data_IF_147494343301
#
_entry.id   IF_147494343301
#
_cell.length_a   1.000
_cell.length_b   1.000
_cell.length_c   1.000
_cell.angle_alpha   90.00
_cell.angle_beta   90.00
_cell.angle_gamma   90.00
#
_symmetry.space_group_name_H-M   'P 1'
#
loop_
_entity.id
_entity.type
_entity.pdbx_description
1 polymer ?
#
# COMPACT_ATOMS: atom_id res chain seq x y z
N UNK A 1 24.97 -2.00 -20.51
CA UNK A 1 25.41 -1.00 -20.50
C UNK A 1 26.18 -0.38 -21.30
N UNK A 2 25.94 1.20 -21.25
CA UNK A 2 27.06 1.76 -22.09
C UNK A 2 28.13 1.90 -21.87
N UNK A 3 29.17 1.79 -22.67
CA UNK A 3 30.62 1.66 -22.58
C UNK A 3 31.03 3.20 -22.28
N UNK A 4 30.56 4.04 -21.90
CA UNK A 4 30.90 5.81 -22.28
C UNK A 4 31.13 5.87 -20.69
N UNK A 5 29.71 5.00 -20.19
CA UNK A 5 29.36 5.73 -19.03
C UNK A 5 30.52 4.79 -18.02
N UNK A 6 30.77 3.45 -18.14
CA UNK A 6 31.59 3.05 -17.53
C UNK A 6 33.14 3.58 -17.85
N UNK A 7 33.33 4.64 -18.80
CA UNK A 7 34.84 4.63 -18.60
C UNK A 7 34.62 5.93 -17.92
N UNK A 8 33.53 6.60 -17.81
CA UNK A 8 33.69 7.75 -16.81
C UNK A 8 33.31 7.81 -15.82
N UNK A 9 32.67 6.33 -15.12
CA UNK A 9 33.05 5.75 -13.56
C UNK A 9 34.31 5.79 -13.20
N UNK A 10 35.00 4.78 -14.09
CA UNK A 10 36.27 4.59 -13.77
C UNK A 10 37.42 6.02 -13.50
N UNK A 11 36.84 6.71 -14.52
CA UNK A 11 37.94 7.84 -14.21
C UNK A 11 37.33 8.62 -12.90
N UNK A 12 35.95 8.83 -12.06
CA UNK A 12 35.32 9.17 -11.01
C UNK A 12 36.00 8.37 -10.16
N UNK A 13 36.08 7.29 -10.06
CA UNK A 13 36.68 6.60 -8.91
C UNK A 13 38.88 6.79 -8.64
N UNK A 14 38.88 6.49 -9.81
CA UNK A 14 40.42 7.26 -9.54
C UNK A 14 40.85 8.95 -9.14
N UNK A 15 39.72 9.51 -9.86
CA UNK A 15 39.44 11.19 -9.20
C UNK A 15 39.33 11.12 -7.81
N UNK A 16 38.48 10.53 -7.23
CA UNK A 16 37.40 10.22 -5.69
C UNK A 16 38.89 9.85 -5.42
N UNK A 17 39.74 8.68 -5.58
CA UNK A 17 40.41 8.08 -4.66
C UNK A 17 42.08 9.11 -4.15
N UNK A 18 41.79 9.61 -5.46
CA UNK A 18 43.31 10.73 -5.47
C UNK A 18 43.28 11.81 -4.83
N UNK A 19 41.73 12.36 -4.60
CA UNK A 19 40.97 13.28 -4.05
C UNK A 19 41.20 12.86 -2.33
N UNK A 20 41.18 11.94 -1.98
CA UNK A 20 40.70 11.29 -0.52
C UNK A 20 42.43 11.07 -0.11
N UNK A 21 43.45 10.80 -1.21
CA UNK A 21 44.67 10.50 -0.32
C UNK A 21 45.38 12.10 -0.43
N UNK A 22 44.87 13.14 -0.98
CA UNK A 22 45.19 14.52 -1.19
C UNK A 22 44.89 15.14 0.05
N UNK A 23 43.25 14.90 -0.12
CA UNK A 23 42.49 15.79 1.98
C UNK A 23 43.34 15.14 2.81
N UNK A 24 44.01 13.89 2.68
CA UNK A 24 44.72 13.18 3.88
C UNK A 24 46.47 13.96 3.95
N UNK A 25 46.98 13.89 3.28
CA UNK A 25 48.30 14.63 2.73
C UNK A 25 48.05 16.03 3.63
N UNK A 26 47.41 16.98 2.87
CA UNK A 26 47.18 18.16 3.16
C UNK A 26 46.72 18.54 4.66
N UNK A 27 45.63 17.47 5.20
CA UNK A 27 45.59 17.28 6.49
C UNK A 27 46.98 17.96 7.69
N UNK A 28 48.03 17.05 6.98
CA UNK A 28 49.56 17.14 7.59
C UNK A 28 50.29 18.66 7.03
N UNK A 29 49.75 19.00 6.68
CA UNK A 29 50.45 20.02 5.95
C UNK A 29 50.55 21.28 6.68
N UNK A 30 51.63 22.40 7.15
CA UNK A 30 50.80 23.81 7.50
C UNK A 30 51.09 25.13 6.31
N UNK A 31 50.84 25.73 6.58
CA UNK A 31 50.98 26.99 5.95
C UNK A 31 50.67 27.50 4.50
N UNK A 32 51.49 27.86 3.50
CA UNK A 32 51.71 27.86 1.96
C UNK A 32 51.71 26.72 0.97
N UNK A 33 52.29 25.70 1.44
CA UNK A 33 52.42 24.42 1.06
C UNK A 33 50.99 23.92 1.03
N UNK A 34 49.81 23.78 2.40
CA UNK A 34 48.61 23.67 2.40
C UNK A 34 47.53 24.62 1.57
N UNK A 35 47.94 25.59 1.16
CA UNK A 35 46.93 26.31 0.40
C UNK A 35 47.19 25.79 -1.01
N UNK A 36 48.79 26.04 -1.52
CA UNK A 36 48.54 25.65 -2.79
C UNK A 36 47.97 23.86 -2.86
N UNK A 37 48.14 23.28 -2.14
CA UNK A 37 47.35 21.90 -2.11
C UNK A 37 46.37 21.79 -1.75
N UNK A 38 45.49 22.47 -1.13
CA UNK A 38 43.98 23.02 -1.12
C UNK A 38 43.36 22.49 -2.69
N UNK A 39 44.27 23.94 -3.01
CA UNK A 39 43.55 24.86 -4.51
C UNK A 39 44.04 23.32 -5.49
N UNK A 40 44.96 22.63 -5.74
CA UNK A 40 45.41 21.39 -6.38
C UNK A 40 44.00 20.54 -6.12
N UNK A 41 43.55 20.19 -4.80
CA UNK A 41 41.80 18.89 -4.33
C UNK A 41 40.82 19.80 -4.63
N UNK A 42 41.07 21.53 -4.73
CA UNK A 42 39.49 21.98 -5.15
C UNK A 42 39.72 22.28 -6.82
N UNK A 43 40.66 21.61 -7.68
CA UNK A 43 40.37 22.13 -9.04
C UNK A 43 39.87 20.31 -9.41
N UNK A 44 40.51 19.17 -8.52
CA UNK A 44 39.80 17.99 -8.40
C UNK A 44 38.57 17.50 -8.21
N UNK A 45 38.18 17.97 -7.35
CA UNK A 45 36.78 18.19 -6.94
C UNK A 45 36.18 18.66 -8.11
N UNK A 46 36.11 20.00 -8.65
CA UNK A 46 35.34 20.50 -10.19
C UNK A 46 36.01 19.30 -10.78
N UNK A 47 36.85 18.80 -11.30
CA UNK A 47 37.10 17.95 -12.31
C UNK A 47 35.95 16.58 -12.01
N UNK A 48 35.51 16.02 -10.75
CA UNK A 48 34.85 14.83 -10.06
C UNK A 48 33.25 15.30 -10.46
N UNK A 49 32.88 16.67 -9.84
CA UNK A 49 31.98 17.06 -10.15
C UNK A 49 31.47 17.09 -11.64
N UNK A 50 32.22 17.28 -12.42
CA UNK A 50 32.36 17.30 -14.23
C UNK A 50 32.28 15.62 -14.56
N UNK A 51 32.79 15.13 -14.05
CA UNK A 51 32.52 13.58 -14.37
C UNK A 51 31.37 13.54 -13.81
N UNK A 52 30.73 13.24 -12.93
CA UNK A 52 29.26 13.19 -12.31
C UNK A 52 28.25 13.76 -13.47
N UNK A 53 28.47 15.34 -13.55
CA UNK A 53 27.40 15.62 -14.86
C UNK A 53 27.21 15.10 -15.98
N UNK A 54 28.66 14.36 -16.81
CA UNK A 54 28.69 13.54 -17.90
C UNK A 54 28.33 12.00 -17.64
N UNK A 55 28.39 11.56 -16.52
CA UNK A 55 27.47 10.42 -16.28
C UNK A 55 26.03 10.61 -15.82
N UNK A 56 25.42 11.57 -15.67
CA UNK A 56 24.41 12.23 -15.75
C UNK A 56 23.81 12.08 -16.76
N UNK A 57 24.40 13.42 -17.84
CA UNK A 57 23.63 13.17 -19.11
C UNK A 57 23.66 11.92 -19.99
N UNK A 58 24.53 10.85 -20.04
CA UNK A 58 25.04 9.83 -20.35
C UNK A 58 23.57 8.86 -20.01
N UNK A 59 23.37 8.70 -18.38
CA UNK A 59 22.26 8.04 -17.68
C UNK A 59 20.80 8.41 -18.82
N UNK A 60 20.80 9.94 -18.95
CA UNK A 60 19.36 10.11 -19.16
C UNK A 60 18.87 9.46 -20.30
N UNK A 61 19.84 9.37 -21.39
CA UNK A 61 19.92 8.81 -22.74
C UNK A 61 19.62 7.21 -23.16
N UNK A 62 20.12 6.51 -21.59
CA UNK A 62 19.26 4.88 -21.76
C UNK A 62 18.27 4.82 -21.64
N UNK A 63 17.74 3.46 -21.66
CA UNK A 63 16.50 3.17 -21.36
C UNK A 63 15.82 3.08 -19.89
N UNK A 64 14.62 3.16 -19.86
CA UNK A 64 14.36 3.39 -17.89
C UNK A 64 14.29 2.25 -17.44
N UNK A 65 14.88 1.26 -17.75
CA UNK A 65 14.70 -0.34 -17.02
C UNK A 65 16.39 -0.36 -16.57
N UNK A 66 17.24 0.74 -16.93
CA UNK A 66 18.70 0.71 -16.64
C UNK A 66 18.78 2.03 -15.68
N UNK A 67 18.22 3.02 -16.34
CA UNK A 67 18.41 3.85 -16.41
C UNK A 67 17.97 4.15 -13.88
N UNK A 68 17.44 3.89 -13.71
CA UNK A 68 16.82 3.91 -12.35
C UNK A 68 18.00 3.13 -11.68
N UNK A 69 18.53 2.26 -12.01
CA UNK A 69 19.68 1.73 -11.10
C UNK A 69 20.97 2.81 -11.28
N UNK A 70 21.41 3.55 -12.36
CA UNK A 70 22.50 4.17 -12.59
C UNK A 70 21.99 5.67 -11.66
N UNK A 71 20.90 6.24 -12.09
CA UNK A 71 20.50 6.95 -11.70
C UNK A 71 20.91 7.26 -9.22
N UNK A 72 20.70 5.59 -9.10
CA UNK A 72 21.13 5.49 -7.85
C UNK A 72 22.19 5.29 -7.50
N UNK A 73 23.52 4.90 -7.90
CA UNK A 73 24.64 5.04 -7.93
C UNK A 73 25.58 6.47 -8.16
N UNK A 74 24.61 7.28 -9.11
CA UNK A 74 25.09 9.10 -9.31
C UNK A 74 24.72 9.88 -7.63
N UNK A 75 23.55 9.29 -7.07
CA UNK A 75 23.13 10.06 -5.70
C UNK A 75 23.98 9.37 -4.61
N UNK A 76 24.60 8.40 -4.78
CA UNK A 76 25.61 7.86 -4.30
C UNK A 76 27.12 8.55 -4.27
N UNK A 77 27.64 8.57 -5.41
CA UNK A 77 28.56 9.48 -5.88
C UNK A 77 28.50 10.74 -5.55
N UNK A 78 27.40 11.25 -5.83
CA UNK A 78 27.33 12.83 -5.15
C UNK A 78 27.30 13.17 -3.74
N UNK A 79 26.59 12.21 -2.91
CA UNK A 79 26.87 11.73 -1.50
C UNK A 79 28.36 11.86 -1.35
N UNK A 80 29.35 10.87 -1.53
CA UNK A 80 30.84 10.72 -1.63
C UNK A 80 31.93 11.74 -1.39
N UNK A 81 31.57 12.83 -3.03
CA UNK A 81 31.63 13.93 -3.63
C UNK A 81 32.13 15.32 -2.65
N UNK A 82 30.25 15.30 -1.94
CA UNK A 82 30.07 16.18 -0.85
C UNK A 82 30.96 15.87 0.54
N UNK A 83 30.83 14.48 0.79
CA UNK A 83 31.77 14.25 2.41
C UNK A 83 32.63 14.52 1.96
N UNK A 84 33.98 14.50 0.58
CA UNK A 84 35.37 14.69 0.18
C UNK A 84 35.07 16.89 0.49
N UNK A 85 34.14 17.17 -0.45
CA UNK A 85 34.31 18.76 -0.11
C UNK A 85 34.23 19.08 1.26
N UNK A 86 33.17 18.59 2.22
CA UNK A 86 33.49 19.06 3.83
C UNK A 86 34.54 18.64 4.44
N UNK A 87 35.12 17.19 4.03
CA UNK A 87 36.54 17.59 4.39
C UNK A 87 37.25 18.62 4.49
N UNK A 88 37.67 18.81 3.12
CA UNK A 88 38.12 20.11 2.45
C UNK A 88 38.13 21.43 2.97
N UNK A 89 36.47 21.68 3.36
CA UNK A 89 36.28 22.73 4.29
C UNK A 89 36.95 22.75 5.71
N UNK A 90 36.68 21.19 6.37
CA UNK A 90 37.48 21.51 7.68
C UNK A 90 38.92 21.57 7.79
N UNK A 91 39.73 21.51 6.34
CA UNK A 91 41.34 21.47 6.32
C UNK A 91 41.55 23.17 6.04
N UNK A 92 40.79 23.34 4.80
CA UNK A 92 41.32 24.40 4.50
C UNK A 92 40.55 25.96 6.10
N UNK A 93 39.72 25.33 6.61
CA UNK A 93 39.77 26.23 8.03
C UNK A 93 40.81 26.42 8.82
N UNK A 94 41.17 27.98 9.09
CA UNK A 94 41.93 28.13 9.86
C UNK A 94 41.99 27.97 10.87
N UNK A 95 42.99 26.85 11.69
CA UNK A 95 43.09 26.46 13.08
C UNK A 95 42.81 27.81 13.83
N UNK A 96 41.74 27.94 14.69
CA UNK A 96 41.69 28.73 15.43
C UNK A 96 42.31 29.26 16.39
N UNK A 97 43.42 28.84 16.46
CA UNK A 97 44.92 28.86 17.27
C UNK A 97 45.54 29.88 16.68
N UNK A 98 45.68 29.73 15.37
CA UNK A 98 46.62 30.69 14.56
C UNK A 98 46.18 32.19 13.97
N UNK A 99 44.73 32.79 14.10
CA UNK A 99 44.39 33.51 14.05
C UNK A 99 44.46 34.16 15.53
N UNK A 100 44.18 33.91 16.94
CA UNK A 100 44.30 34.09 17.83
C UNK A 100 45.51 35.51 18.31
N UNK A 101 47.01 35.10 17.51
CA UNK A 101 47.97 35.22 17.91
C UNK A 101 48.30 36.71 17.31
N UNK A 102 48.12 36.61 16.16
CA UNK A 102 47.85 37.64 15.54
C UNK A 102 47.24 38.80 15.46
N UNK A 103 46.06 38.74 15.39
CA UNK A 103 45.10 39.54 16.16
C UNK A 103 45.12 40.28 16.89
N UNK A 104 45.57 39.61 18.25
CA UNK A 104 45.76 40.17 19.58
C UNK A 104 46.25 41.81 19.79
N UNK A 105 47.57 42.14 18.80
CA UNK A 105 48.23 43.37 18.54
C UNK A 105 47.12 44.07 17.63
N UNK A 106 46.13 43.37 17.14
CA UNK A 106 45.31 44.62 16.58
C UNK A 106 44.07 45.03 16.84
N UNK A 107 43.47 44.01 17.73
CA UNK A 107 42.13 44.07 18.28
C UNK A 107 41.45 44.85 18.73
N UNK A 108 42.28 46.09 19.72
CA UNK A 108 41.76 47.03 20.93
C UNK A 108 41.08 48.02 20.46
N UNK A 109 40.54 48.20 19.36
CA UNK A 109 39.88 49.07 18.51
C UNK A 109 38.39 48.52 17.18
N UNK A 110 38.63 47.18 16.87
CA UNK A 110 37.97 46.65 15.80
C UNK A 110 36.87 45.62 16.44
N UNK A 111 37.03 45.02 17.67
CA UNK A 111 36.23 44.01 18.76
C UNK A 111 34.92 44.28 19.05
N UNK A 112 34.33 46.07 19.32
CA UNK A 112 33.02 45.81 19.99
C UNK A 112 32.25 46.54 18.26
N UNK A 113 32.61 46.73 17.06
CA UNK A 113 31.46 46.51 16.51
C UNK A 113 31.63 45.10 15.79
N UNK A 114 33.01 44.59 15.50
CA UNK A 114 32.89 43.01 15.26
C UNK A 114 31.98 42.05 16.19
N UNK A 115 31.43 42.57 17.47
CA UNK A 115 30.50 41.66 18.38
C UNK A 115 29.34 41.67 18.22
N UNK A 116 29.00 42.50 17.82
CA UNK A 116 27.74 43.54 17.49
C UNK A 116 26.92 42.97 16.14
N UNK A 117 28.25 42.60 15.01
CA UNK A 117 27.74 42.16 13.71
C UNK A 117 27.82 40.11 13.83
N UNK A 118 28.45 39.75 14.71
CA UNK A 118 28.14 38.42 15.26
C UNK A 118 26.72 38.24 15.97
N UNK A 119 26.60 39.40 16.83
CA UNK A 119 24.91 38.86 17.36
C UNK A 119 24.12 38.74 16.43
N UNK A 120 24.23 39.91 15.41
CA UNK A 120 22.73 39.80 14.52
C UNK A 120 22.90 38.87 13.35
N UNK A 121 24.39 38.30 13.35
CA UNK A 121 24.54 37.20 12.53
C UNK A 121 23.45 35.66 13.01
N UNK A 122 24.39 35.60 14.13
CA UNK A 122 23.43 34.58 15.29
C UNK A 122 21.96 34.76 15.27
N UNK A 123 22.01 35.95 15.39
CA UNK A 123 19.67 35.81 15.58
C UNK A 123 18.96 35.68 14.16
N UNK A 124 20.25 36.09 13.14
CA UNK A 124 19.40 35.96 11.79
C UNK A 124 19.65 34.24 11.77
N UNK A 125 20.47 33.67 12.28
CA UNK A 125 20.67 31.97 11.91
C UNK A 125 19.12 31.71 12.86
N UNK A 126 19.21 32.04 13.86
CA UNK A 126 18.31 31.36 14.45
C UNK A 126 16.73 31.90 14.38
N UNK A 127 16.73 32.59 13.42
CA UNK A 127 15.29 33.77 12.72
C UNK A 127 15.38 32.57 11.56
N UNK A 128 16.09 32.36 10.86
CA UNK A 128 16.28 31.48 9.92
C UNK A 128 15.14 30.12 10.07
N UNK A 129 16.18 28.67 11.26
CA UNK A 129 15.89 28.09 11.62
C UNK A 129 14.65 28.43 12.21
N UNK A 130 13.93 28.95 12.76
CA UNK A 130 12.83 29.46 13.65
C UNK A 130 11.71 29.00 12.24
N UNK A 131 11.53 29.80 11.06
CA UNK A 131 11.02 30.57 10.05
C UNK A 131 11.31 29.06 9.24
N UNK A 132 12.29 28.55 8.89
CA UNK A 132 11.98 26.51 8.23
C UNK A 132 11.26 25.91 9.37
N UNK A 133 11.78 25.38 10.95
CA UNK A 133 10.44 24.67 11.51
C UNK A 133 9.48 25.36 11.47
N UNK A 134 8.76 26.11 11.27
CA UNK A 134 7.61 26.92 11.43
C UNK A 134 6.78 26.71 9.68
N UNK A 135 7.11 26.47 8.79
CA UNK A 135 6.96 26.00 7.50
C UNK A 135 6.66 24.35 7.70
N UNK A 136 8.00 23.57 8.09
CA UNK A 136 7.70 22.23 8.68
C UNK A 136 6.42 21.98 9.10
N UNK A 137 6.01 22.92 10.27
CA UNK A 137 4.77 22.68 10.95
C UNK A 137 3.65 22.83 10.08
N UNK A 138 3.29 23.81 9.62
CA UNK A 138 2.39 24.56 8.70
C UNK A 138 2.44 23.13 7.81
N UNK A 139 3.64 22.34 6.69
CA UNK A 139 3.27 21.61 6.22
C UNK A 139 2.89 20.31 6.55
N UNK A 140 3.57 19.63 7.74
CA UNK A 140 2.96 18.88 8.55
C UNK A 140 1.56 18.99 8.59
N UNK A 141 0.99 20.14 8.98
CA UNK A 141 -0.60 20.17 9.49
C UNK A 141 -1.01 20.18 8.29
N UNK A 142 -1.16 20.48 7.14
CA UNK A 142 -1.61 20.60 5.80
C UNK A 142 -1.58 18.69 5.57
N UNK A 143 -0.60 18.32 5.60
CA UNK A 143 -0.84 16.89 5.33
C UNK A 143 -1.51 16.15 6.59
N UNK A 144 -1.36 16.40 7.69
CA UNK A 144 -2.52 15.21 8.37
C UNK A 144 -4.12 15.81 8.80
N UNK A 145 -4.19 17.28 7.81
CA UNK A 145 -5.57 17.67 7.46
C UNK A 145 -5.92 16.68 5.77
N UNK A 146 -5.44 16.76 5.07
CA UNK A 146 -5.12 16.18 3.71
C UNK A 146 -5.44 14.72 4.16
N UNK A 147 -4.64 14.27 5.26
CA UNK A 147 -4.81 12.61 5.41
C UNK A 147 -6.06 12.60 6.62
N UNK A 148 -6.95 13.42 7.32
CA UNK A 148 -7.94 13.15 8.07
C UNK A 148 -8.88 13.07 7.22
N UNK A 149 -9.09 13.88 6.07
CA UNK A 149 -9.97 13.62 4.58
C UNK A 149 -10.34 12.32 3.92
N UNK A 150 -8.66 12.13 3.89
CA UNK A 150 -8.85 10.51 2.80
C UNK A 150 -9.37 9.56 4.03
N UNK A 151 -8.90 9.69 5.44
CA UNK A 151 -9.72 8.81 6.30
C UNK A 151 -11.08 8.65 6.51
N UNK A 152 -11.64 9.93 6.74
CA UNK A 152 -13.02 10.02 6.52
C UNK A 152 -13.69 9.08 4.73
N UNK A 153 -12.85 9.78 3.90
CA UNK A 153 -13.51 8.88 2.33
C UNK A 153 -13.44 7.19 2.39
N UNK A 154 -11.93 6.97 3.20
CA UNK A 154 -12.25 5.49 3.52
C UNK A 154 -13.12 5.32 4.17
N UNK A 155 -13.82 5.59 5.15
CA UNK A 155 -14.82 4.75 6.23
C UNK A 155 -16.10 5.45 5.54
N UNK A 156 -16.29 6.30 4.84
CA UNK A 156 -17.04 6.51 3.44
C UNK A 156 -17.54 5.42 2.79
N UNK A 157 -16.63 4.87 2.34
CA UNK A 157 -16.04 3.67 1.00
C UNK A 157 -17.09 2.44 1.57
N UNK A 158 -15.66 1.95 3.32
CA UNK A 158 -15.94 0.70 3.62
C UNK A 158 -17.53 0.77 4.24
N UNK A 159 -18.30 1.50 4.29
CA UNK A 159 -19.73 1.62 4.90
C UNK A 159 -20.15 1.42 3.68
N UNK A 160 -20.04 1.88 2.30
CA UNK A 160 -21.27 2.01 1.36
C UNK A 160 -20.63 0.10 1.21
N UNK A 161 -19.51 -0.07 1.11
CA UNK A 161 -19.10 -1.83 0.08
C UNK A 161 -19.93 -2.51 1.90
N UNK A 162 -19.97 -1.93 2.84
CA UNK A 162 -20.67 -3.13 4.51
C UNK A 162 -22.14 -3.26 3.34
N UNK A 163 -22.80 -2.17 3.36
CA UNK A 163 -24.16 -1.90 2.55
C UNK A 163 -24.45 -2.87 1.56
N UNK A 164 -23.64 -2.56 0.82
CA UNK A 164 -23.41 -3.50 -0.84
C UNK A 164 -23.14 -5.14 -0.34
N UNK A 165 -22.23 -5.67 0.28
CA UNK A 165 -22.64 -7.02 1.21
C UNK A 165 -23.42 -7.34 1.65
N UNK A 166 -24.50 -5.86 2.57
CA UNK A 166 -26.14 -6.75 3.50
C UNK A 166 -26.72 -6.92 2.28
N UNK A 167 -26.96 -5.74 1.05
CA UNK A 167 -28.07 -6.27 0.14
C UNK A 167 -28.02 -7.58 -0.53
N UNK A 168 -26.56 -7.73 -0.60
CA UNK A 168 -25.95 -8.71 -1.83
C UNK A 168 -26.29 -10.24 -0.98
N UNK A 169 -25.87 -10.09 0.61
CA UNK A 169 -26.63 -11.23 1.28
C UNK A 169 -28.31 -11.40 1.65
N UNK A 170 -29.12 -10.59 2.06
CA UNK A 170 -30.34 -9.91 1.80
C UNK A 170 -30.82 -10.59 0.49
N UNK A 171 -30.30 -10.24 -1.06
CA UNK A 171 -31.03 -10.97 -1.93
C UNK A 171 -30.63 -12.38 -1.79
N UNK A 172 -29.76 -12.95 -1.71
CA UNK A 172 -29.28 -14.53 -1.61
C UNK A 172 -30.24 -15.38 -0.72
N UNK A 173 -30.81 -14.12 0.62
CA UNK A 173 -31.09 -15.42 1.39
C UNK A 173 -33.15 -14.84 1.06
N UNK A 174 -33.24 -14.64 0.19
CA UNK A 174 -34.22 -14.22 -0.46
C UNK A 174 -34.77 -14.95 -1.61
N UNK A 175 -33.90 -15.04 -2.37
CA UNK A 175 -34.15 -16.32 -3.97
C UNK A 175 -33.96 -17.97 -3.02
N UNK A 176 -33.06 -17.65 -2.01
CA UNK A 176 -33.18 -19.41 -1.53
C UNK A 176 -34.45 -19.39 -0.66
N UNK A 177 -34.27 -18.76 0.06
CA UNK A 177 -36.15 -18.85 0.93
C UNK A 177 -37.12 -19.13 -0.44
N UNK A 178 -37.38 -18.38 -1.47
CA UNK A 178 -38.01 -18.25 -2.37
C UNK A 178 -37.82 -19.74 -3.14
N UNK A 179 -36.46 -20.23 -3.54
CA UNK A 179 -35.92 -21.98 -3.75
C UNK A 179 -36.49 -23.24 -2.93
N UNK A 180 -36.47 -22.82 -1.73
CA UNK A 180 -36.91 -23.57 -0.35
C UNK A 180 -38.38 -23.75 -0.44
N UNK A 181 -39.28 -22.78 -0.85
CA UNK A 181 -40.34 -22.81 0.07
C UNK A 181 -41.24 -23.49 -1.90
N UNK A 182 -40.57 -22.85 -2.59
CA UNK A 182 -41.15 -24.30 -4.06
C UNK A 182 -40.71 -25.76 -3.88
N UNK A 183 -39.45 -25.84 -3.43
CA UNK A 183 -39.16 -27.21 -3.39
C UNK A 183 -40.00 -28.36 -1.96
N UNK A 184 -40.53 -27.47 -0.94
CA UNK A 184 -41.36 -27.75 0.07
C UNK A 184 -42.72 -28.01 -1.07
N UNK A 185 -43.09 -26.95 -1.68
CA UNK A 185 -44.35 -27.49 -2.26
C UNK A 185 -44.42 -28.18 -2.96
N UNK A 186 -43.15 -28.56 -3.95
CA UNK A 186 -43.26 -29.82 -4.85
C UNK A 186 -42.96 -31.41 -4.26
N UNK A 187 -42.03 -31.21 -3.21
CA UNK A 187 -42.03 -32.57 -2.19
C UNK A 187 -42.94 -32.72 -1.54
N UNK A 188 -44.08 -31.90 -0.81
CA UNK A 188 -45.30 -32.05 -0.50
C UNK A 188 -46.55 -32.54 -1.42
N UNK A 189 -46.12 -32.25 -2.76
CA UNK A 189 -47.21 -32.73 -3.57
C UNK A 189 -47.28 -34.17 -4.28
N UNK A 190 -45.44 -34.43 -4.15
CA UNK A 190 -44.75 -35.58 -4.97
C UNK A 190 -45.21 -36.94 -3.08
N UNK A 191 -44.97 -36.40 -2.39
CA UNK A 191 -45.74 -36.79 -0.83
C UNK A 191 -47.08 -37.51 -0.68
N UNK A 192 -48.27 -36.67 -0.99
CA UNK A 192 -49.29 -36.44 -1.42
C UNK A 192 -49.93 -38.00 -2.51
N UNK A 193 -49.39 -37.34 -3.54
CA UNK A 193 -49.41 -38.46 -4.97
C UNK A 193 -48.92 -39.55 -4.59
N UNK A 194 -47.73 -40.02 -3.75
CA UNK A 194 -46.96 -41.62 -3.29
C UNK A 194 -48.25 -41.75 -2.69
N UNK A 195 -48.75 -40.96 -1.11
CA UNK A 195 -49.65 -41.19 -0.38
C UNK A 195 -50.91 -42.18 -1.61
N UNK A 196 -51.64 -41.35 -2.14
CA UNK A 196 -52.86 -41.53 -2.76
C UNK A 196 -52.58 -42.88 -3.17
N UNK A 197 -51.41 -43.31 -4.10
CA UNK A 197 -50.75 -44.34 -4.83
C UNK A 197 -50.70 -45.45 -3.97
N UNK A 198 -50.40 -45.23 -2.41
CA UNK A 198 -49.87 -46.44 -1.35
C UNK A 198 -51.53 -47.32 -0.80
N UNK A 199 -52.46 -45.97 -0.63
CA UNK A 199 -53.43 -46.11 -0.05
C UNK A 199 -54.59 -47.15 -1.23
N UNK A 200 -54.15 -46.99 -2.60
CA UNK A 200 -54.91 -47.53 -3.32
C UNK A 200 -54.59 -48.76 -3.57
N UNK A 201 -53.31 -49.10 -3.59
CA UNK A 201 -52.88 -50.29 -3.34
C UNK A 201 -52.43 -51.35 -2.71
N UNK A 202 -52.92 -50.62 -1.34
CA UNK A 202 -53.29 -51.05 -0.17
C UNK A 202 -54.73 -51.89 0.11
N UNK A 203 -55.42 -50.91 -0.24
CA UNK A 203 -57.07 -51.26 -0.31
C UNK A 203 -57.47 -52.30 -1.69
N UNK A 204 -56.80 -52.48 -2.75
CA UNK A 204 -56.52 -53.25 -3.32
C UNK A 204 -56.02 -54.86 -3.28
N UNK A 205 -54.84 -54.71 -2.22
CA UNK A 205 -54.90 -56.11 -2.02
C UNK A 205 -55.42 -56.64 -0.86
N UNK A 206 -56.43 -55.46 -0.31
CA UNK A 206 -57.42 -56.06 0.90
C UNK A 206 -58.40 -56.81 0.59
N UNK A 207 -58.81 -56.25 -0.67
CA UNK A 207 -60.16 -56.57 -1.30
C UNK A 207 -59.73 -57.62 -2.19
N UNK A 208 -58.51 -58.19 -2.42
CA UNK A 208 -58.32 -59.05 -3.14
C UNK A 208 -58.17 -60.55 -2.36
N UNK A 209 -57.90 -59.86 -0.96
CA UNK A 209 -57.81 -61.57 0.15
C UNK A 209 -59.10 -61.50 0.80
N UNK A 210 -59.92 -60.73 0.82
CA UNK A 210 -61.26 -60.60 1.27
C UNK A 210 -62.13 -61.70 0.11
N UNK A 211 -61.42 -61.29 -0.93
CA UNK A 211 -62.57 -62.46 -2.25
C UNK A 211 -62.07 -63.78 -2.20
N UNK A 212 -60.74 -64.02 -2.20
CA UNK A 212 -60.32 -65.45 -2.24
C UNK A 212 -60.36 -66.45 -0.92
N UNK A 213 -60.80 -65.85 0.14
CA UNK A 213 -60.82 -66.51 1.55
C UNK A 213 -62.61 -66.69 2.03
N UNK A 214 -63.79 -66.27 1.51
CA UNK A 214 -64.76 -65.75 2.02
C UNK A 214 -65.80 -66.14 1.14
N UNK A 215 -66.85 -67.30 2.02
CA UNK A 215 -67.68 -67.78 1.39
C UNK A 215 -68.92 -66.78 1.02
N UNK A 216 -69.52 -66.93 -0.31
CA UNK A 216 -69.90 -66.57 -1.58
C UNK A 216 -71.54 -65.40 -0.54
N UNK A 217 -71.80 -65.88 0.28
CA UNK A 217 -72.57 -65.05 0.90
C UNK A 217 -72.82 -63.77 1.60
N UNK A 218 -71.13 -63.41 1.78
CA UNK A 218 -70.55 -62.52 2.75
C UNK A 218 -70.04 -61.47 1.89
N UNK A 219 -69.53 -61.85 0.72
CA UNK A 219 -69.31 -61.00 -0.54
C UNK A 219 -70.04 -60.17 -1.28
N UNK A 220 -71.21 -60.69 -0.69
CA UNK A 220 -72.69 -60.00 -1.75
C UNK A 220 -72.85 -58.61 -0.61
N UNK A 221 -72.70 -58.60 0.16
CA UNK A 221 -72.56 -57.18 1.47
C UNK A 221 -71.62 -56.58 1.67
N UNK A 222 -70.25 -57.13 1.37
CA UNK A 222 -69.34 -56.58 1.15
C UNK A 222 -69.01 -55.14 -0.23
N UNK A 223 -69.73 -56.32 -1.52
CA UNK A 223 -69.79 -55.33 -2.71
C UNK A 223 -70.68 -54.06 -2.60
N UNK A 224 -72.00 -54.61 -1.65
CA UNK A 224 -73.17 -53.69 -1.57
C UNK A 224 -72.80 -52.53 -0.63
N UNK A 225 -71.69 -53.04 0.80
CA UNK A 225 -71.09 -52.07 1.81
C UNK A 225 -70.21 -50.85 1.11
N UNK A 226 -69.50 -51.23 0.49
CA UNK A 226 -68.32 -50.52 -0.59
C UNK A 226 -68.71 -49.99 -1.30
N UNK A 227 -69.45 -50.11 -2.70
CA UNK A 227 -70.64 -49.30 -3.59
C UNK A 227 -71.17 -47.95 -2.92
N UNK A 228 -71.80 -48.72 -1.40
CA UNK A 228 -72.88 -47.23 -0.81
C UNK A 228 -71.19 -46.54 0.14
N UNK A 229 -70.17 -46.98 0.48
CA UNK A 229 -69.45 -45.63 0.85
C UNK A 229 -68.80 -45.04 -0.63
N UNK A 230 -68.37 -45.95 -1.34
CA UNK A 230 -68.24 -44.99 -2.65
C UNK A 230 -68.97 -44.28 -3.22
N UNK A 231 -70.31 -44.13 -3.49
CA UNK A 231 -71.18 -43.26 -3.48
C UNK A 231 -71.48 -42.16 -2.59
N UNK A 232 -71.38 -42.14 -0.98
CA UNK A 232 -70.96 -41.68 0.03
C UNK A 232 -70.09 -40.59 0.22
N UNK A 233 -69.11 -41.14 -0.58
CA UNK A 233 -67.91 -40.39 -0.91
C UNK A 233 -67.82 -39.64 -1.58
N UNK A 234 -68.50 -40.04 -2.97
CA UNK A 234 -68.36 -38.60 -3.91
C UNK A 234 -69.34 -37.56 -3.45
N UNK A 235 -70.10 -37.96 -3.15
CA UNK A 235 -71.55 -37.03 -2.67
C UNK A 235 -70.96 -36.33 -1.36
N UNK A 236 -69.73 -36.42 -0.55
CA UNK A 236 -69.56 -35.84 0.53
C UNK A 236 -68.00 -34.90 -0.10
N UNK A 237 -67.51 -35.44 -1.22
CA UNK A 237 -66.44 -34.79 -2.40
C UNK A 237 -66.75 -33.22 -2.93
N UNK A 238 -68.37 -33.44 -3.64
CA UNK A 238 -68.39 -32.49 -4.57
C UNK A 238 -69.07 -31.72 -2.99
N UNK A 239 -69.18 -31.65 -1.41
CA UNK A 239 -70.07 -30.40 -1.02
C UNK A 239 -68.61 -29.74 -0.48
N UNK A 240 -67.63 -29.80 -0.78
CA UNK A 240 -65.98 -29.39 0.14
C UNK A 240 -65.46 -28.38 -0.96
N UNK A 241 -65.73 -28.70 -2.31
CA UNK A 241 -65.22 -27.88 -3.25
C UNK A 241 -66.16 -26.92 -3.48
N UNK A 242 -67.21 -26.74 -2.81
CA UNK A 242 -68.24 -24.66 -2.99
C UNK A 242 -67.95 -24.57 -1.73
#
# INVERSE_FOLDING_TARGET
>A
MSEVFEGYERQYCEASASLSRKCTAASALDGEKKKQKLSEIQSGVEEAESLIRKMDLEARNLQPSIKAGLLAKLREYKSDLNNVKSELKRISAPNARQATREELLESGMADTLAVSTDQRGRLMMTTERLNQSTDRIKESRRTMLETEELGVSILQDLHQQRQSLLHAHTTVCTCLNSSTYYIDLISGFLIFSGCKAAIILANRTSITALIVNCPCSVLVLFIAISAWILFYAEHFFIKIEC
#
